data_IF_994538832362
#
_entry.id   IF_994538832362
#
_cell.length_a   1.000
_cell.length_b   1.000
_cell.length_c   1.000
_cell.angle_alpha   90.00
_cell.angle_beta   90.00
_cell.angle_gamma   90.00
#
_symmetry.space_group_name_H-M   'P 1'
#
loop_
_entity.id
_entity.type
_entity.pdbx_description
1 polymer ?
#
# COMPACT_ATOMS: atom_id res chain seq x y z
N UNK A 1 31.12 -12.56 -1.93
CA UNK A 1 31.46 -10.95 -1.69
C UNK A 1 30.10 -10.51 -0.56
N UNK A 2 30.24 -11.56 0.54
CA UNK A 2 31.19 -11.14 1.85
C UNK A 2 31.99 -9.06 1.97
N UNK A 3 31.71 -8.83 3.10
CA UNK A 3 31.73 -9.51 4.25
C UNK A 3 30.31 -8.64 5.68
N UNK A 4 30.00 -9.44 6.46
CA UNK A 4 30.26 -9.85 7.63
C UNK A 4 30.97 -9.09 8.58
N UNK A 5 30.67 -8.74 9.42
CA UNK A 5 30.99 -8.96 10.81
C UNK A 5 31.22 -7.59 12.09
N UNK A 6 30.29 -6.82 12.80
CA UNK A 6 30.37 -8.11 14.16
C UNK A 6 30.03 -7.57 15.37
N UNK A 7 28.85 -8.64 16.27
CA UNK A 7 28.59 -8.74 17.38
C UNK A 7 28.65 -7.18 19.00
N UNK A 8 26.90 -7.74 19.48
CA UNK A 8 26.96 -7.72 21.21
C UNK A 8 26.46 -7.04 21.27
N UNK A 9 24.48 -7.45 21.98
CA UNK A 9 24.25 -8.34 22.49
C UNK A 9 25.03 -7.62 24.03
N UNK A 10 23.93 -8.09 24.78
CA UNK A 10 24.08 -7.40 26.51
C UNK A 10 23.55 -6.45 26.93
N UNK A 11 22.28 -5.97 27.11
CA UNK A 11 22.33 -5.53 28.60
C UNK A 11 21.37 -4.69 29.12
N UNK A 12 20.56 -5.16 29.80
CA UNK A 12 19.91 -4.52 30.94
C UNK A 12 18.73 -3.29 30.09
N UNK A 13 17.53 -4.26 30.29
CA UNK A 13 16.16 -4.39 30.76
C UNK A 13 15.93 -3.73 32.16
N UNK A 14 17.13 -2.63 32.36
CA UNK A 14 16.67 -2.04 34.19
C UNK A 14 15.42 -1.71 33.52
N UNK A 15 14.30 -2.09 33.69
CA UNK A 15 13.06 -1.74 34.52
C UNK A 15 13.29 -0.88 35.43
N UNK A 16 12.84 0.02 36.03
CA UNK A 16 12.76 0.87 37.45
C UNK A 16 11.98 0.56 38.35
N UNK A 17 12.46 -0.76 38.71
CA UNK A 17 11.28 -1.59 39.89
C UNK A 17 12.30 -1.32 41.11
N UNK A 18 13.28 -0.69 40.95
CA UNK A 18 14.78 -0.23 41.85
C UNK A 18 13.62 0.70 42.78
N UNK A 19 13.20 1.85 41.96
CA UNK A 19 12.90 3.29 42.41
C UNK A 19 11.12 3.06 43.39
N UNK A 20 10.71 1.60 43.20
CA UNK A 20 9.61 0.92 43.95
C UNK A 20 9.84 0.64 45.62
N UNK A 21 10.88 0.50 46.08
CA UNK A 21 10.99 0.12 47.30
C UNK A 21 11.19 0.87 48.55
N UNK A 22 11.78 2.14 48.05
CA UNK A 22 12.18 3.48 49.42
C UNK A 22 11.22 3.99 49.68
N UNK A 23 10.21 4.34 48.85
CA UNK A 23 9.40 4.78 49.37
C UNK A 23 7.91 4.78 50.24
N UNK A 24 7.96 3.12 51.10
CA UNK A 24 6.95 2.95 51.97
C UNK A 24 6.85 3.68 53.28
N UNK A 25 7.98 4.71 53.73
CA UNK A 25 8.11 5.53 54.54
C UNK A 25 7.13 7.03 54.80
N UNK A 26 6.60 7.89 53.86
CA UNK A 26 5.57 8.75 54.69
C UNK A 26 4.32 8.06 54.78
N UNK A 27 3.51 6.74 53.92
CA UNK A 27 2.25 6.15 54.20
C UNK A 27 1.87 5.52 55.40
N UNK A 28 3.37 5.00 55.90
CA UNK A 28 3.33 4.04 56.87
C UNK A 28 3.04 4.84 58.34
N UNK A 29 3.95 6.16 57.70
CA UNK A 29 4.05 6.98 59.25
C UNK A 29 2.22 7.64 59.47
N UNK A 30 1.95 8.03 57.86
CA UNK A 30 0.23 8.42 58.18
C UNK A 30 -0.61 7.44 58.30
N UNK A 31 -0.30 5.99 58.46
CA UNK A 31 -1.05 5.12 58.81
C UNK A 31 -1.02 5.06 60.46
N UNK A 32 0.37 5.09 61.12
CA UNK A 32 0.64 5.17 62.54
C UNK A 32 -0.01 6.26 63.27
N UNK A 33 0.26 7.30 62.70
CA UNK A 33 -0.31 8.84 63.58
C UNK A 33 -1.83 8.47 63.20
N UNK A 34 -2.54 8.17 62.26
CA UNK A 34 -4.12 7.91 61.98
C UNK A 34 -4.81 6.57 62.92
N UNK A 35 -3.99 5.87 63.52
CA UNK A 35 -4.26 4.45 64.42
C UNK A 35 -4.13 5.26 66.15
N UNK A 36 -3.07 6.07 65.89
CA UNK A 36 -2.98 6.94 67.55
C UNK A 36 -4.03 7.96 68.46
N UNK A 37 -4.20 8.59 67.08
CA UNK A 37 -4.86 9.86 66.96
C UNK A 37 -5.83 9.26 67.17
N UNK A 38 -6.89 8.17 66.57
CA UNK A 38 -8.16 7.38 67.06
C UNK A 38 -8.30 6.65 68.27
N UNK A 39 -7.18 6.16 68.43
CA UNK A 39 -7.23 5.50 69.90
C UNK A 39 -7.10 6.63 71.64
N UNK A 40 -6.54 7.48 71.13
CA UNK A 40 -6.35 8.84 72.00
C UNK A 40 -7.31 9.52 71.91
N UNK A 41 -8.24 10.08 70.76
CA UNK A 41 -8.48 11.70 70.06
C UNK A 41 -9.67 11.88 69.98
N UNK A 42 -10.56 10.75 69.33
CA UNK A 42 -10.95 10.99 68.04
C UNK A 42 -12.32 11.96 68.63
N UNK A 43 -12.66 12.46 69.58
CA UNK A 43 -13.53 12.85 70.14
C UNK A 43 -13.55 14.67 70.28
N UNK A 44 -12.60 15.05 69.74
CA UNK A 44 -11.87 16.23 69.43
C UNK A 44 -11.95 16.71 67.53
N UNK A 45 -12.63 17.76 67.56
CA UNK A 45 -13.07 18.27 66.48
C UNK A 45 -11.49 19.28 65.50
N UNK A 46 -10.19 19.48 66.15
CA UNK A 46 -9.09 19.73 65.67
C UNK A 46 -8.22 18.25 65.00
N UNK A 47 -8.56 16.98 66.05
CA UNK A 47 -7.75 15.91 65.40
C UNK A 47 -8.60 15.17 64.19
N UNK A 48 -10.34 15.26 64.22
CA UNK A 48 -10.71 15.00 63.00
C UNK A 48 -10.44 15.39 61.61
N UNK A 49 -10.35 16.96 61.64
CA UNK A 49 -9.83 17.75 60.44
C UNK A 49 -8.17 17.18 60.23
N UNK A 50 -7.12 16.97 61.29
CA UNK A 50 -6.35 16.61 61.32
C UNK A 50 -6.18 14.90 60.09
N UNK A 51 -7.03 13.91 60.57
CA UNK A 51 -6.81 12.86 59.69
C UNK A 51 -7.89 12.53 58.39
N UNK A 52 -8.34 13.68 58.25
CA UNK A 52 -8.72 14.37 56.85
C UNK A 52 -7.91 14.39 55.95
N UNK A 53 -7.15 15.49 56.31
CA UNK A 53 -5.90 15.99 55.58
C UNK A 53 -4.65 14.90 55.59
N UNK A 54 -4.28 13.94 56.28
CA UNK A 54 -3.42 13.31 56.51
C UNK A 54 -4.50 12.31 55.50
N UNK A 55 -5.45 11.39 55.32
CA UNK A 55 -5.81 10.87 54.55
C UNK A 55 -6.00 11.31 52.73
N UNK A 56 -6.44 12.65 52.78
CA UNK A 56 -5.71 13.01 51.53
C UNK A 56 -4.46 13.00 51.08
N UNK A 57 -3.76 13.19 51.49
CA UNK A 57 -2.25 13.35 52.19
C UNK A 57 -1.79 11.85 51.26
N UNK A 58 -2.46 10.78 51.76
CA UNK A 58 -1.93 9.10 51.45
C UNK A 58 -2.76 8.95 50.16
N UNK A 59 -4.17 9.22 50.06
CA UNK A 59 -4.49 9.56 49.05
C UNK A 59 -3.66 10.09 47.58
N UNK A 60 -3.18 11.21 47.78
CA UNK A 60 -2.07 12.10 47.12
C UNK A 60 -0.93 11.10 46.24
N UNK A 61 -0.46 10.59 47.61
CA UNK A 61 0.50 9.89 47.88
C UNK A 61 0.10 8.49 46.67
N UNK A 62 -0.36 7.77 46.92
CA UNK A 62 -1.09 6.93 46.14
C UNK A 62 -0.99 7.02 44.69
N UNK A 63 -1.83 8.45 44.10
CA UNK A 63 -2.34 8.91 43.13
C UNK A 63 -0.51 8.75 42.00
N UNK A 64 0.53 9.40 42.91
CA UNK A 64 1.77 9.68 42.59
C UNK A 64 2.51 8.59 42.44
N UNK A 65 2.25 7.13 42.93
CA UNK A 65 2.77 6.35 42.99
C UNK A 65 2.08 5.59 41.23
N UNK A 66 1.26 5.93 41.12
CA UNK A 66 0.46 4.93 40.02
C UNK A 66 0.74 5.67 38.35
N UNK A 67 1.30 6.96 38.53
CA UNK A 67 1.74 8.11 37.26
C UNK A 67 2.97 7.13 37.13
N UNK A 68 2.86 6.81 35.53
CA UNK A 68 4.23 5.90 35.21
C UNK A 68 4.52 7.21 34.58
N UNK A 69 6.00 7.66 34.38
CA UNK A 69 6.50 9.17 33.59
C UNK A 69 6.67 8.65 32.20
N UNK A 70 6.09 9.72 31.41
CA UNK A 70 7.14 9.65 29.94
C UNK A 70 8.68 10.10 30.53
N UNK A 71 9.21 10.18 29.11
CA UNK A 71 10.84 10.76 29.57
C UNK A 71 11.01 12.32 29.84
N UNK A 72 9.78 12.88 29.13
CA UNK A 72 9.84 14.31 29.38
C UNK A 72 9.28 15.12 30.84
N UNK A 73 8.79 14.23 31.42
CA UNK A 73 7.92 14.38 32.70
C UNK A 73 8.94 14.22 34.12
N UNK A 74 9.80 13.70 33.66
CA UNK A 74 10.86 12.69 35.01
C UNK A 74 11.12 13.86 35.73
N UNK A 75 11.53 14.77 34.85
CA UNK A 75 12.25 15.94 35.87
C UNK A 75 11.19 16.52 37.47
N UNK A 76 10.27 16.78 36.69
CA UNK A 76 8.83 18.03 37.39
C UNK A 76 8.26 16.39 38.21
N UNK A 77 8.30 15.03 38.11
CA UNK A 77 7.92 13.84 38.47
C UNK A 77 8.40 13.55 39.44
N UNK A 78 9.98 13.64 39.41
CA UNK A 78 10.80 14.00 40.54
C UNK A 78 11.27 14.99 41.54
N UNK A 79 10.66 16.07 41.43
CA UNK A 79 10.82 17.18 42.09
C UNK A 79 9.25 17.23 42.90
N UNK A 80 8.00 16.30 42.49
CA UNK A 80 6.76 16.28 43.15
C UNK A 80 7.28 15.03 43.96
N UNK A 81 8.00 13.71 43.67
CA UNK A 81 8.63 12.90 44.85
C UNK A 81 9.07 13.35 45.87
N UNK A 82 10.11 14.39 45.71
CA UNK A 82 11.03 15.30 46.55
C UNK A 82 10.22 16.01 47.80
N UNK A 83 9.38 16.46 47.41
CA UNK A 83 8.61 16.98 48.04
C UNK A 83 7.40 16.42 48.55
N UNK A 84 7.09 15.78 48.19
CA UNK A 84 6.34 14.06 49.18
C UNK A 84 7.33 13.35 50.20
N UNK A 85 8.84 13.04 50.24
CA UNK A 85 9.48 13.24 50.87
C UNK A 85 9.12 13.61 52.23
N UNK A 86 10.04 15.18 51.53
CA UNK A 86 9.47 16.41 52.35
C UNK A 86 8.90 16.86 53.97
N UNK A 87 7.46 15.79 53.15
CA UNK A 87 6.22 15.28 54.51
C UNK A 87 6.79 14.07 55.91
N UNK A 88 7.82 13.38 55.10
CA UNK A 88 8.56 12.26 56.20
C UNK A 88 9.07 12.86 57.76
N UNK A 89 9.89 14.15 57.39
CA UNK A 89 10.25 14.35 58.86
C UNK A 89 9.07 15.25 59.29
N UNK A 90 7.94 16.25 59.48
CA UNK A 90 7.02 16.80 60.29
C UNK A 90 6.21 15.60 60.77
N UNK A 91 5.90 14.59 60.05
CA UNK A 91 5.03 13.00 60.73
C UNK A 91 6.02 12.72 61.52
N UNK A 92 7.23 12.20 61.55
CA UNK A 92 8.32 11.99 62.16
C UNK A 92 8.68 12.30 63.35
N UNK A 93 8.54 13.66 63.41
CA UNK A 93 8.90 14.46 64.38
C UNK A 93 7.39 14.70 65.18
N UNK A 94 6.08 14.54 64.87
CA UNK A 94 4.58 14.33 65.68
C UNK A 94 5.17 13.09 65.93
N UNK A 95 4.74 12.06 65.48
CA UNK A 95 4.84 10.57 65.90
C UNK A 95 5.48 10.56 67.15
N UNK A 96 6.80 10.72 67.30
CA UNK A 96 8.12 11.06 68.38
C UNK A 96 7.71 11.55 69.29
N UNK A 97 7.01 12.53 69.19
CA UNK A 97 6.26 13.38 70.35
C UNK A 97 4.77 12.57 71.19
N UNK A 98 3.71 12.12 70.13
CA UNK A 98 3.01 11.42 70.48
C UNK A 98 3.22 9.95 71.03
N UNK A 99 4.22 9.29 70.85
CA UNK A 99 4.34 7.97 71.00
C UNK A 99 5.27 8.09 72.37
N UNK A 100 5.38 9.27 72.66
CA UNK A 100 6.26 9.06 74.45
C UNK A 100 5.00 9.42 75.60
N UNK A 101 4.13 9.90 74.92
CA UNK A 101 2.83 9.65 75.76
C UNK A 101 2.05 8.55 75.84
N UNK A 102 2.62 7.50 74.79
CA UNK A 102 2.13 6.03 74.97
C UNK A 102 2.55 5.43 76.20
N UNK A 103 4.02 5.84 76.47
CA UNK A 103 4.50 4.59 77.40
C UNK A 103 4.50 5.25 78.89
N UNK A 104 4.17 6.56 78.57
CA UNK A 104 3.65 7.39 79.63
C UNK A 104 2.22 6.90 80.48
N UNK A 105 1.54 5.68 79.60
CA UNK A 105 0.07 5.66 79.81
C UNK A 105 -0.17 3.79 79.43
N UNK A 106 1.10 3.09 79.95
CA UNK A 106 1.37 2.10 79.82
C UNK A 106 -0.07 1.30 80.67
N UNK A 107 -1.23 0.54 79.92
CA UNK A 107 -2.06 0.28 80.86
C UNK A 107 -1.47 -0.66 82.22
N UNK A 108 -1.29 -0.21 82.77
CA UNK A 108 -1.22 -0.74 84.12
C UNK A 108 -2.35 -0.68 85.13
N UNK A 109 -3.51 -1.68 85.05
CA UNK A 109 -4.60 -1.59 86.35
C UNK A 109 -6.22 -1.45 85.98
N UNK A 110 -6.79 -2.01 84.87
CA UNK A 110 -8.23 -2.34 85.38
C UNK A 110 -8.81 -1.98 86.30
N UNK A 111 -9.80 -0.98 86.16
CA UNK A 111 -11.22 -1.23 87.36
C UNK A 111 -11.69 0.44 88.29
N UNK A 112 -10.25 0.83 88.23
CA UNK A 112 -10.99 1.88 89.34
C UNK A 112 -9.79 3.55 88.71
N UNK A 113 -9.80 3.67 87.29
CA UNK A 113 -9.06 4.66 86.42
C UNK A 113 -10.22 5.43 86.28
N UNK A 114 -11.39 5.00 85.31
CA UNK A 114 -11.99 5.65 84.39
C UNK A 114 -12.17 7.00 84.33
N UNK A 115 -12.38 7.57 85.49
CA UNK A 115 -11.93 8.91 85.61
C UNK A 115 -10.95 9.97 85.60
N UNK A 116 -9.86 9.31 86.10
CA UNK A 116 -8.27 9.39 85.67
C UNK A 116 -7.96 9.17 84.26
N UNK A 117 -8.12 8.39 83.21
CA UNK A 117 -8.08 8.11 81.93
C UNK A 117 -8.49 9.11 81.39
N UNK A 118 -9.98 10.26 81.20
CA UNK A 118 -10.56 11.18 80.82
C UNK A 118 -9.79 12.64 81.27
N UNK A 119 -9.33 13.28 82.63
CA UNK A 119 -9.08 14.46 82.62
C UNK A 119 -7.44 13.91 82.05
N UNK A 120 -6.70 13.23 81.85
CA UNK A 120 -5.15 13.08 81.18
C UNK A 120 -5.08 12.76 80.11
N UNK A 121 -6.49 12.19 79.32
CA UNK A 121 -6.80 12.55 77.64
C UNK A 121 -7.06 13.89 77.32
N UNK A 122 -8.41 14.33 78.16
CA UNK A 122 -7.93 15.98 78.27
C UNK A 122 -6.81 17.20 78.37
N UNK A 123 -5.93 16.63 79.24
CA UNK A 123 -4.16 17.44 79.43
C UNK A 123 -3.68 16.64 78.01
N UNK A 124 -3.92 15.65 76.94
CA UNK A 124 -3.02 15.10 75.67
C UNK A 124 -3.69 16.03 75.04
N UNK A 125 -4.97 16.33 75.11
CA UNK A 125 -5.65 17.25 74.03
C UNK A 125 -5.27 18.54 74.50
N UNK A 126 -4.87 19.11 75.38
CA UNK A 126 -4.78 20.17 75.68
C UNK A 126 -3.39 20.80 75.35
N UNK A 127 -2.60 19.71 75.81
CA UNK A 127 -0.82 19.82 75.21
C UNK A 127 -0.37 19.75 73.89
N UNK A 128 -1.42 18.87 72.90
CA UNK A 128 -0.87 19.06 71.76
C UNK A 128 -1.30 19.63 70.77
N UNK A 129 -2.62 20.52 70.98
CA UNK A 129 -3.49 21.13 69.87
C UNK A 129 -2.25 22.15 69.27
N UNK A 130 -1.45 22.81 69.95
CA UNK A 130 -0.50 23.67 68.92
C UNK A 130 0.25 23.03 67.97
N UNK A 131 0.70 21.68 68.36
CA UNK A 131 1.40 20.89 67.47
C UNK A 131 0.20 19.94 66.63
N UNK A 132 -0.71 19.80 66.62
CA UNK A 132 -1.69 19.47 65.74
C UNK A 132 -1.78 20.43 64.64
N UNK A 133 -1.81 21.97 65.08
CA UNK A 133 -1.97 23.39 64.31
C UNK A 133 -0.87 23.44 63.16
N UNK A 134 0.40 23.14 64.42
CA UNK A 134 1.98 23.21 63.66
C UNK A 134 1.52 22.46 62.06
N UNK A 135 0.97 21.09 62.90
CA UNK A 135 1.32 19.93 61.59
C UNK A 135 0.44 20.24 60.69
N UNK A 136 -0.87 20.41 60.78
CA UNK A 136 -1.77 20.99 59.54
C UNK A 136 -1.64 22.18 58.85
N UNK A 137 -1.12 23.31 59.55
CA UNK A 137 -0.30 24.77 58.40
C UNK A 137 1.33 23.79 57.74
N UNK A 138 1.65 23.03 58.03
CA UNK A 138 2.72 22.38 57.28
C UNK A 138 2.37 21.52 56.21
N UNK A 139 1.25 20.74 56.69
CA UNK A 139 0.74 19.17 55.70
C UNK A 139 -0.58 20.04 54.35
N UNK A 140 -0.91 20.85 54.83
CA UNK A 140 -1.58 22.10 54.27
C UNK A 140 -0.61 22.56 53.05
N UNK A 141 0.35 23.63 53.25
CA UNK A 141 1.19 23.63 52.44
C UNK A 141 1.91 22.56 51.53
N UNK A 142 2.49 21.31 51.84
CA UNK A 142 2.68 20.03 51.06
C UNK A 142 1.81 19.82 49.96
N UNK A 143 0.61 19.32 50.64
CA UNK A 143 -0.25 19.03 49.82
C UNK A 143 -1.01 20.29 49.02
N UNK A 144 -0.73 21.62 49.28
CA UNK A 144 -1.08 22.37 47.97
C UNK A 144 -0.66 22.55 46.84
N UNK A 145 0.92 21.69 47.34
CA UNK A 145 2.19 22.20 46.11
C UNK A 145 2.09 21.20 45.57
N UNK A 146 2.03 19.84 45.93
CA UNK A 146 2.03 18.83 45.22
C UNK A 146 0.31 18.53 43.93
N UNK A 147 -0.62 18.94 45.02
CA UNK A 147 -2.16 19.13 43.77
C UNK A 147 -1.46 19.87 43.07
N UNK A 148 -1.13 21.33 42.94
CA UNK A 148 -0.66 22.53 41.76
C UNK A 148 0.74 21.85 41.13
N UNK A 149 1.19 20.97 41.75
CA UNK A 149 2.42 20.48 40.58
C UNK A 149 2.29 19.48 39.82
N UNK A 150 0.90 18.72 39.92
CA UNK A 150 0.21 17.40 39.79
C UNK A 150 -0.96 17.65 38.56
N UNK A 151 -1.02 18.89 38.61
CA UNK A 151 -2.60 20.30 37.58
C UNK A 151 -1.32 20.30 36.77
N UNK A 152 -0.62 21.30 37.07
CA UNK A 152 0.67 21.54 36.18
C UNK A 152 1.42 20.60 35.09
N UNK A 153 1.66 19.15 35.29
CA UNK A 153 2.17 18.65 35.15
C UNK A 153 0.76 17.44 34.08
N UNK A 154 -0.56 17.47 34.51
CA UNK A 154 -1.50 17.40 33.67
C UNK A 154 -1.97 18.00 32.44
N UNK A 155 -1.24 19.60 32.39
CA UNK A 155 -1.78 20.21 31.88
C UNK A 155 -0.67 20.67 30.68
N UNK A 156 0.62 20.56 31.12
CA UNK A 156 1.75 20.33 30.03
C UNK A 156 1.67 19.25 29.20
N UNK A 157 1.10 18.08 29.67
CA UNK A 157 0.95 16.71 29.11
C UNK A 157 0.07 16.84 27.90
N UNK A 158 -1.59 17.31 28.02
CA UNK A 158 -1.77 17.36 27.43
C UNK A 158 -1.58 18.65 26.18
N UNK A 159 -1.04 20.04 26.60
CA UNK A 159 -0.89 20.66 25.62
C UNK A 159 0.00 20.20 24.80
N UNK A 160 1.05 19.29 25.31
CA UNK A 160 2.02 18.96 24.19
C UNK A 160 0.98 17.55 23.16
N UNK A 161 0.53 16.78 23.94
CA UNK A 161 -0.25 15.52 23.40
C UNK A 161 -1.02 16.68 22.04
N UNK A 162 -1.98 18.00 22.51
CA UNK A 162 -2.49 18.35 21.48
C UNK A 162 -1.31 19.39 20.31
N UNK A 163 -0.29 20.13 20.68
CA UNK A 163 0.61 20.05 19.76
C UNK A 163 1.06 18.64 18.50
N UNK A 164 1.07 17.59 19.35
CA UNK A 164 2.10 16.36 18.61
C UNK A 164 0.59 16.35 17.28
N UNK A 165 -0.89 16.02 18.29
CA UNK A 165 -2.25 15.92 17.13
C UNK A 165 -2.36 16.82 16.24
N UNK A 166 -2.42 18.55 16.26
CA UNK A 166 -1.94 19.40 15.26
C UNK A 166 -0.76 19.05 14.51
N UNK A 167 0.46 18.95 14.61
CA UNK A 167 1.45 18.75 13.50
C UNK A 167 0.78 17.50 12.78
N UNK A 168 0.37 16.14 13.07
CA UNK A 168 -0.29 15.17 12.22
C UNK A 168 -1.23 15.70 11.69
N UNK A 169 -2.03 16.30 12.11
CA UNK A 169 -3.35 16.82 11.20
C UNK A 169 -2.73 17.74 10.10
N UNK A 170 -1.69 18.33 10.48
CA UNK A 170 -1.45 19.29 9.55
C UNK A 170 -0.31 18.43 8.42
N UNK A 171 0.63 17.31 8.67
CA UNK A 171 1.23 17.16 8.28
C UNK A 171 0.07 15.91 6.64
N UNK A 172 -0.99 15.45 7.51
CA UNK A 172 -2.09 14.51 6.69
C UNK A 172 -2.72 15.45 5.87
N UNK A 173 -2.66 16.64 6.40
CA UNK A 173 -3.92 17.73 4.85
C UNK A 173 -2.46 17.57 4.39
N UNK A 174 -1.33 17.88 4.07
CA UNK A 174 -0.14 18.34 3.26
C UNK A 174 0.20 16.96 2.24
N UNK A 175 -0.39 15.63 2.67
CA UNK A 175 -0.06 14.79 2.40
C UNK A 175 -1.30 14.41 1.52
N UNK A 176 -2.67 14.66 1.67
CA UNK A 176 -3.71 15.07 0.76
C UNK A 176 -3.81 15.44 -0.12
N UNK A 177 -3.48 16.91 0.51
CA UNK A 177 -3.30 17.76 -1.11
C UNK A 177 -2.04 17.39 -2.33
N UNK A 178 -0.96 17.04 -1.67
CA UNK A 178 0.18 16.68 -2.66
C UNK A 178 -0.80 15.05 -3.52
N UNK A 179 -1.25 14.08 -3.07
CA UNK A 179 -1.88 13.26 -3.92
C UNK A 179 -2.76 13.62 -4.63
N UNK A 180 -3.65 14.06 -4.08
CA UNK A 180 -4.85 15.39 -5.18
C UNK A 180 -3.85 15.82 -6.11
N UNK A 181 -2.65 16.62 -6.13
CA UNK A 181 -2.53 17.20 -7.44
C UNK A 181 -2.08 15.79 -8.41
N UNK A 182 -1.35 14.69 -7.94
CA UNK A 182 -0.91 13.47 -8.74
C UNK A 182 -2.64 13.28 -9.24
N UNK A 183 -3.08 13.08 -8.83
CA UNK A 183 -4.59 12.56 -9.49
C UNK A 183 -4.92 13.56 -10.28
N UNK A 184 -4.86 14.93 -10.55
CA UNK A 184 -5.14 15.94 -11.20
C UNK A 184 -4.12 15.03 -12.49
N UNK A 185 -2.76 15.43 -12.37
CA UNK A 185 -1.96 15.09 -13.52
C UNK A 185 -2.14 13.77 -14.17
N UNK A 186 -2.85 13.20 -13.29
CA UNK A 186 -2.97 11.48 -13.63
C UNK A 186 -4.37 11.57 -14.97
N UNK A 187 -5.07 12.27 -14.27
CA UNK A 187 -6.17 12.33 -14.77
C UNK A 187 -6.38 13.05 -16.28
N UNK A 188 -4.89 14.21 -16.19
CA UNK A 188 -5.03 15.12 -18.00
C UNK A 188 -4.14 13.78 -18.62
N UNK A 189 -3.76 13.20 -18.24
CA UNK A 189 -2.22 11.99 -18.96
C UNK A 189 -3.35 10.99 -19.49
N UNK A 190 -4.21 10.83 -18.74
CA UNK A 190 -5.28 9.77 -19.30
C UNK A 190 -6.20 10.24 -20.63
N UNK A 191 -6.45 11.55 -20.10
CA UNK A 191 -7.04 12.57 -20.94
C UNK A 191 -6.27 12.37 -22.64
N UNK A 192 -5.30 12.96 -22.31
CA UNK A 192 -3.99 12.75 -23.40
C UNK A 192 -4.19 11.58 -24.06
N UNK A 193 -3.93 10.61 -23.55
CA UNK A 193 -4.12 9.10 -24.09
C UNK A 193 -4.62 8.90 -24.73
N UNK A 194 -6.12 8.84 -23.71
CA UNK A 194 -7.37 8.86 -24.45
C UNK A 194 -7.97 9.50 -26.01
N UNK A 195 -7.25 10.50 -25.99
CA UNK A 195 -7.62 11.65 -27.32
C UNK A 195 -6.06 10.71 -28.55
N UNK A 196 -5.37 10.47 -28.31
CA UNK A 196 -4.10 9.59 -28.69
C UNK A 196 -4.72 8.38 -29.52
N UNK A 197 -5.46 7.76 -28.65
CA UNK A 197 -6.41 6.37 -28.92
C UNK A 197 -7.50 6.73 -29.83
N UNK A 198 -8.07 7.12 -29.81
CA UNK A 198 -8.89 7.81 -30.47
C UNK A 198 -8.57 8.31 -31.99
N UNK A 199 -7.61 8.99 -32.13
CA UNK A 199 -6.72 9.17 -33.84
C UNK A 199 -6.28 8.29 -34.18
N UNK A 200 -5.62 6.90 -33.09
CA UNK A 200 -5.13 5.66 -33.89
C UNK A 200 -6.54 4.74 -34.42
N UNK A 201 -7.59 4.99 -33.75
CA UNK A 201 -8.68 4.25 -34.11
C UNK A 201 -9.28 4.77 -35.37
N UNK A 202 -9.35 6.35 -35.54
CA UNK A 202 -9.60 6.90 -36.19
C UNK A 202 -8.31 6.51 -37.26
N UNK A 203 -7.34 6.47 -37.18
CA UNK A 203 -6.56 5.59 -38.91
C UNK A 203 -6.53 4.35 -38.84
N UNK A 204 -6.68 4.27 -38.06
CA UNK A 204 -6.82 2.02 -38.17
C UNK A 204 -8.36 2.15 -39.01
N UNK A 205 -9.41 2.56 -38.94
CA UNK A 205 -10.66 2.67 -39.49
C UNK A 205 -10.37 3.52 -41.13
N UNK A 206 -9.76 3.93 -41.20
CA UNK A 206 -9.30 4.39 -42.60
C UNK A 206 -8.51 3.63 -43.39
N UNK A 207 -7.65 3.05 -42.47
CA UNK A 207 -6.54 2.08 -43.82
C UNK A 207 -7.67 0.60 -43.47
N UNK A 208 -8.67 0.27 -42.68
CA UNK A 208 -9.49 -0.74 -43.09
C UNK A 208 -10.47 -0.37 -44.24
N UNK A 209 -10.69 0.69 -44.63
CA UNK A 209 -11.63 1.38 -45.52
C UNK A 209 -10.97 1.16 -46.89
N UNK A 210 -9.34 1.82 -46.99
CA UNK A 210 -8.80 1.56 -47.96
C UNK A 210 -8.03 -0.04 -48.38
N UNK A 211 -7.96 -0.88 -47.39
CA UNK A 211 -7.68 -2.00 -47.60
C UNK A 211 -9.29 -2.55 -48.55
N UNK A 212 -10.15 -2.51 -47.84
CA UNK A 212 -11.37 -3.05 -48.63
C UNK A 212 -11.61 -2.20 -50.15
N UNK A 213 -11.22 -1.22 -50.02
CA UNK A 213 -11.32 -0.50 -51.42
C UNK A 213 -10.33 -1.33 -52.25
N UNK A 214 -9.14 -1.58 -52.25
CA UNK A 214 -8.01 -2.05 -52.97
C UNK A 214 -8.25 -3.48 -53.35
N UNK A 215 -8.80 -4.25 -52.07
CA UNK A 215 -9.43 -6.10 -52.43
C UNK A 215 -10.34 -5.46 -53.28
N UNK A 216 -11.85 -4.89 -53.45
CA UNK A 216 -12.06 -4.82 -54.42
C UNK A 216 -11.73 -4.13 -55.56
N UNK A 217 -10.91 -3.51 -56.08
CA UNK A 217 -9.93 -3.64 -57.30
C UNK A 217 -9.34 -4.61 -57.58
N UNK A 218 -8.62 -5.57 -56.45
CA UNK A 218 -8.10 -6.54 -56.75
C UNK A 218 -8.78 -7.58 -57.49
N UNK A 219 -10.55 -8.15 -56.88
CA UNK A 219 -11.42 -8.49 -57.37
C UNK A 219 -11.66 -8.33 -58.85
N UNK A 220 -12.00 -7.26 -59.15
CA UNK A 220 -12.32 -6.68 -60.74
C UNK A 220 -10.99 -7.07 -61.98
N UNK A 221 -10.04 -6.66 -61.25
CA UNK A 221 -8.53 -7.30 -62.09
C UNK A 221 -8.44 -8.72 -62.14
N UNK A 222 -8.64 -9.19 -60.98
CA UNK A 222 -9.04 -10.96 -60.75
C UNK A 222 -9.73 -11.19 -62.07
N UNK A 223 -11.21 -11.06 -62.25
CA UNK A 223 -12.59 -10.77 -63.23
C UNK A 223 -11.48 -10.61 -65.07
N UNK A 224 -11.59 -9.56 -64.57
CA UNK A 224 -10.37 -8.86 -66.34
C UNK A 224 -10.05 -10.07 -66.73
N UNK A 225 -8.12 -10.65 -66.17
CA UNK A 225 -7.68 -11.46 -66.45
C UNK A 225 -8.10 -12.69 -66.50
N UNK A 226 -9.70 -13.05 -65.79
CA UNK A 226 -10.04 -14.35 -66.27
C UNK A 226 -11.09 -14.56 -67.87
N UNK A 227 -11.65 -13.12 -68.18
CA UNK A 227 -12.05 -13.16 -68.88
C UNK A 227 -11.05 -12.95 -70.07
N UNK A 228 -10.05 -11.93 -70.43
CA UNK A 228 -8.75 -12.13 -71.09
C UNK A 228 -8.55 -13.73 -70.93
N UNK A 229 -8.21 -14.22 -70.29
CA UNK A 229 -7.77 -15.39 -70.64
C UNK A 229 -8.66 -16.46 -71.24
N UNK A 230 -9.99 -16.39 -70.95
CA UNK A 230 -11.09 -17.09 -71.66
C UNK A 230 -11.41 -16.70 -73.28
N UNK A 231 -10.94 -15.65 -73.63
CA UNK A 231 -10.68 -14.93 -74.96
C UNK A 231 -9.48 -15.24 -75.27
N UNK A 232 -8.54 -15.22 -74.41
CA UNK A 232 -6.67 -15.93 -75.30
C UNK A 232 -7.10 -17.50 -75.67
N UNK A 233 -8.02 -18.53 -74.51
CA UNK A 233 -8.54 -19.72 -74.94
C UNK A 233 -9.14 -19.74 -76.10
N UNK A 234 -9.98 -19.48 -76.53
CA UNK A 234 -10.91 -19.13 -78.14
C UNK A 234 -10.20 -19.06 -78.92
N UNK A 235 -9.11 -18.08 -79.43
CA UNK A 235 -8.44 -17.38 -80.03
C UNK A 235 -7.24 -18.97 -80.04
N UNK A 236 -6.54 -19.53 -79.15
CA UNK A 236 -6.10 -20.56 -79.15
C UNK A 236 -6.67 -21.44 -80.27
N UNK A 237 -8.43 -21.73 -79.77
CA UNK A 237 -8.64 -23.14 -80.49
C UNK A 237 -8.92 -22.54 -81.77
N UNK A 238 -9.01 -21.39 -82.61
CA UNK A 238 -9.27 -20.96 -83.74
C UNK A 238 -8.20 -21.03 -84.26
N UNK A 239 -6.90 -20.97 -83.90
CA UNK A 239 -5.59 -21.10 -84.73
C UNK A 239 -5.37 -22.58 -84.82
N UNK A 240 -5.69 -23.28 -83.95
CA UNK A 240 -5.33 -25.00 -84.30
C UNK A 240 -6.77 -25.44 -84.78
N UNK A 241 -7.78 -24.86 -85.28
CA UNK A 241 -8.87 -25.48 -86.49
C UNK A 241 -8.58 -24.84 -87.66
N UNK A 242 -7.79 -23.12 -87.55
CA UNK A 242 -7.15 -23.16 -88.98
C UNK A 242 -6.07 -23.31 -89.67
N UNK A 243 -4.77 -23.69 -88.73
CA UNK A 243 -4.10 -24.94 -88.96
C UNK A 243 -4.45 -26.45 -89.70
N UNK A 244 -5.59 -26.67 -88.61
CA UNK A 244 -5.92 -28.09 -89.05
C UNK A 244 -6.29 -28.17 -90.52
N UNK A 245 -7.13 -26.74 -90.94
CA UNK A 245 -7.91 -26.51 -92.26
C UNK A 245 -7.08 -26.52 -93.20
N UNK A 246 -5.78 -25.74 -92.77
CA UNK A 246 -5.31 -25.56 -94.00
C UNK A 246 -3.83 -26.62 -94.04
N UNK A 247 -3.49 -27.10 -93.48
CA UNK A 247 -3.10 -28.23 -93.37
C UNK A 247 -3.81 -29.38 -94.43
N UNK A 248 -5.19 -29.50 -94.67
CA UNK A 248 -5.97 -30.15 -94.84
C UNK A 248 -6.09 -29.81 -96.67
N UNK A 249 -6.41 -28.25 -96.67
CA UNK A 249 -6.11 -27.72 -98.17
C UNK A 249 -4.79 -28.33 -98.80
N UNK A 250 -3.65 -27.82 -97.75
CA UNK A 250 -1.98 -28.11 -98.73
C UNK A 250 -2.28 -29.78 -98.90
N UNK A 251 -2.78 -30.57 -98.25
CA UNK A 251 -2.65 -32.21 -98.64
C UNK A 251 -3.90 -32.28 -99.95
N UNK A 252 -4.81 -31.88 -99.75
CA UNK A 252 -5.49 -31.78 -101.19
C UNK A 252 -5.16 -31.37 -102.59
N UNK A 253 -4.39 -29.84 -101.98
CA UNK A 253 -3.76 -29.83 -103.03
C UNK A 253 -2.44 -30.02 -104.17
N UNK A 254 -1.56 -30.74 -102.94
CA UNK A 254 -0.88 -31.76 -103.05
C UNK A 254 -1.19 -33.25 -103.89
N UNK A 255 -2.65 -34.00 -103.54
CA UNK A 255 -2.69 -35.25 -104.17
C UNK A 255 -3.61 -34.72 -105.49
N UNK A 256 -4.28 -33.36 -105.14
CA UNK A 256 -4.62 -32.86 -107.32
C UNK A 256 -3.15 -32.29 -108.05
N UNK A 257 -1.81 -31.99 -107.36
CA UNK A 257 -1.15 -32.23 -107.94
C UNK A 257 -0.32 -33.34 -108.63
N UNK A 258 -0.46 -34.22 -107.49
CA UNK A 258 0.31 -35.82 -108.20
C UNK A 258 -0.43 -36.38 -109.09
N UNK A 259 -1.40 -36.27 -109.11
CA UNK A 259 -2.88 -36.76 -110.00
C UNK A 259 -2.68 -36.10 -111.52
N UNK A 260 -2.04 -34.94 -111.41
CA UNK A 260 -2.03 -33.68 -112.71
C UNK A 260 -0.88 -34.64 -113.43
N UNK A 261 0.38 -34.64 -112.44
CA UNK A 261 2.00 -34.82 -112.77
C UNK A 261 1.35 -36.38 -113.21
N UNK A 262 0.72 -37.35 -112.89
CA UNK A 262 0.31 -39.04 -113.19
C UNK A 262 -0.02 -38.41 -114.57
N UNK A 263 -1.39 -37.74 -114.58
CA UNK A 263 -2.09 -37.49 -116.17
C UNK A 263 -1.09 -36.82 -117.26
N UNK A 264 -0.39 -36.17 -116.48
CA UNK A 264 1.13 -35.48 -118.06
C UNK A 264 2.15 -36.94 -118.82
N UNK A 265 2.05 -37.66 -117.61
CA UNK A 265 3.19 -38.38 -117.48
C UNK A 265 2.61 -39.76 -118.48
N UNK A 266 1.02 -40.20 -118.48
CA UNK A 266 0.36 -41.14 -119.24
C UNK A 266 0.05 -40.14 -120.59
N UNK A 267 -0.44 -39.01 -120.68
CA UNK A 267 -0.48 -38.27 -122.21
C UNK A 267 0.91 -38.19 -122.33
N UNK A 268 2.62 -38.09 -121.71
CA UNK A 268 3.48 -38.30 -122.56
C UNK A 268 4.14 -39.72 -123.19
N UNK A 269 3.61 -41.43 -122.21
CA UNK A 269 3.74 -42.50 -122.59
C UNK A 269 3.09 -43.05 -123.82
N UNK A 270 1.73 -42.21 -124.26
CA UNK A 270 0.60 -42.32 -125.41
C UNK A 270 1.28 -41.42 -126.44
N UNK A 271 2.09 -40.57 -126.26
CA UNK A 271 2.52 -39.70 -127.23
C UNK A 271 4.10 -40.36 -127.77
N UNK A 272 4.85 -41.32 -127.34
CA UNK A 272 5.72 -42.08 -127.43
C UNK A 272 5.44 -43.18 -128.35
N UNK A 273 3.48 -43.88 -127.50
CA UNK A 273 3.30 -44.92 -128.54
C UNK A 273 3.08 -44.41 -129.84
N UNK A 274 2.24 -43.36 -129.88
CA UNK A 274 1.65 -42.63 -131.38
C UNK A 274 2.86 -42.58 -132.17
N UNK A 275 4.26 -41.89 -131.84
CA UNK A 275 5.35 -41.76 -132.31
C UNK A 275 6.03 -42.87 -133.32
N UNK A 276 5.83 -44.51 -131.63
CA UNK A 276 6.57 -45.82 -132.23
C UNK A 276 5.45 -45.92 -133.78
N UNK A 277 4.12 -45.69 -133.28
CA UNK A 277 2.91 -46.57 -134.13
C UNK A 277 3.59 -45.37 -135.56
N UNK A 278 3.34 -44.38 -135.87
CA UNK A 278 3.85 -43.93 -137.00
C UNK A 278 5.62 -43.56 -137.26
N UNK A 279 6.50 -44.74 -137.05
CA UNK A 279 7.31 -45.01 -137.27
C UNK A 279 7.35 -46.45 -137.61
N UNK A 280 6.46 -46.97 -137.44
CA UNK A 280 6.09 -48.29 -137.72
C UNK A 280 5.30 -48.56 -139.11
N UNK A 281 4.57 -47.13 -139.10
CA UNK A 281 3.64 -47.08 -140.98
C UNK A 281 4.84 -46.09 -141.54
N UNK A 282 5.84 -45.71 -141.07
CA UNK A 282 6.62 -45.51 -141.80
C UNK A 282 7.88 -46.26 -142.69
N UNK A 283 7.99 -47.16 -141.86
CA UNK A 283 8.72 -48.35 -141.80
C UNK A 283 7.71 -49.43 -143.13
N UNK A 284 6.72 -49.65 -142.81
CA UNK A 284 5.82 -50.00 -143.77
C UNK A 284 5.53 -49.55 -145.04
N UNK A 285 5.59 -48.37 -144.63
CA UNK A 285 5.54 -47.64 -146.63
C UNK A 285 6.81 -47.64 -147.07
N UNK A 286 7.42 -48.27 -146.45
CA UNK A 286 8.94 -47.78 -147.33
C UNK A 286 9.53 -49.60 -147.70
N UNK A 287 8.60 -50.32 -146.76
CA UNK A 287 9.13 -51.78 -147.19
C UNK A 287 7.88 -52.51 -148.31
N UNK A 288 7.15 -51.51 -148.86
CA UNK A 288 5.75 -51.73 -149.37
C UNK A 288 6.65 -51.21 -150.64
N UNK A 289 7.75 -50.52 -150.91
CA UNK A 289 8.25 -49.79 -151.96
C UNK A 289 9.51 -50.48 -153.12
N UNK A 290 9.88 -51.56 -152.53
CA UNK A 290 10.39 -52.72 -153.07
C UNK A 290 10.09 -53.88 -153.65
#
# INVERSE_FOLDING_TARGET
LSEDSECATTLGTNCPQSARASWQHPGQLIHKITVELQENGEAAPEYQHLLLELEALDRALKQLHTLQPAKHELLQLNAIRAIALSCQLPLQEFLGKISKFEHRLGVTNARDQRFRGLHRRMQWRLAYKDDVKKLRSKLGSFFTTISLLLMTQTVSSVTAAEHERDRTACTLQESILAHRRLIEDVKTDVGLSLAEQKKTKSQLQNQADSINDLHLKSKHISSQLQEEHALVQEVKSITVTTEKATRSILSAATDTLTQATLSLLTLRDLTVQLQNLVASFTKFTIEMRE
#
